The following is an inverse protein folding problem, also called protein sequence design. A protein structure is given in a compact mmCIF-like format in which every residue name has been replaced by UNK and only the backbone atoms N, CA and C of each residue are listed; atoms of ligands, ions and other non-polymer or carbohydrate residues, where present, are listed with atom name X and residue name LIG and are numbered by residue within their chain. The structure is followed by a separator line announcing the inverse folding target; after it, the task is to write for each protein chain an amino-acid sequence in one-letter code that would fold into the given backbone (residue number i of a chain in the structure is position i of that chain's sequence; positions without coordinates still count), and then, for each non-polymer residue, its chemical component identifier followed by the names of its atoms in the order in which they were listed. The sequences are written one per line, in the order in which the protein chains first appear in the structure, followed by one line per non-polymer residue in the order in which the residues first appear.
data_IF_330845374161
#
_entry.id   IF_330845374161
#
_cell.length_a   1.000
_cell.length_b   1.000
_cell.length_c   1.000
_cell.angle_alpha   90.00
_cell.angle_beta   90.00
_cell.angle_gamma   90.00
#
_symmetry.space_group_name_H-M   'P 1'
#
loop_
_entity.id
_entity.type
_entity.pdbx_description
1 polymer ?
#
# COMPACT_ATOMS: atom_id res chain seq x y z
N UNK A 1 -47.55 9.40 16.31
CA UNK A 1 -46.74 7.90 15.20
C UNK A 1 -45.06 8.28 16.21
N UNK A 2 -45.00 6.66 17.12
CA UNK A 2 -43.30 6.78 17.43
C UNK A 2 -42.55 5.67 16.23
N UNK A 3 -41.71 6.71 15.99
CA UNK A 3 -40.71 5.35 14.96
C UNK A 3 -40.07 4.56 15.73
N UNK A 4 -40.05 3.16 15.33
CA UNK A 4 -39.86 2.02 15.57
C UNK A 4 -38.18 2.07 15.77
N UNK A 5 -37.89 1.62 17.13
CA UNK A 5 -36.59 1.29 17.60
C UNK A 5 -35.84 0.60 16.90
N UNK A 6 -34.79 1.11 15.82
CA UNK A 6 -34.32 0.40 14.96
C UNK A 6 -33.20 -0.58 15.96
N UNK A 7 -33.67 -2.04 15.78
CA UNK A 7 -33.37 -2.97 16.66
C UNK A 7 -31.84 -3.29 16.28
N UNK A 8 -30.61 -2.72 16.94
CA UNK A 8 -29.57 -3.27 16.85
C UNK A 8 -29.44 -4.61 16.53
N UNK A 9 -29.89 -5.12 16.12
CA UNK A 9 -28.66 -6.74 15.62
C UNK A 9 -27.52 -6.19 15.55
N UNK A 10 -27.02 -6.89 16.83
CA UNK A 10 -25.56 -7.00 16.97
C UNK A 10 -24.80 -7.97 16.04
N UNK A 11 -24.33 -7.25 14.71
CA UNK A 11 -23.86 -7.69 13.64
C UNK A 11 -22.93 -8.44 14.26
N UNK A 12 -22.00 -9.63 14.25
CA UNK A 12 -20.98 -10.09 14.31
C UNK A 12 -19.96 -9.35 13.86
N UNK A 13 -18.89 -8.73 14.50
CA UNK A 13 -18.04 -8.02 13.67
C UNK A 13 -17.13 -8.78 12.21
N UNK A 14 -17.42 -8.03 11.33
CA UNK A 14 -16.77 -8.44 10.21
C UNK A 14 -15.60 -8.40 9.95
N UNK A 15 -14.64 -8.81 9.17
CA UNK A 15 -12.80 -8.81 9.11
C UNK A 15 -12.39 -9.54 7.62
N UNK A 16 -11.05 -9.37 7.65
CA UNK A 16 -10.22 -9.64 6.58
C UNK A 16 -9.32 -9.88 7.21
N UNK A 17 -8.48 -10.89 6.48
CA UNK A 17 -7.30 -11.69 6.70
C UNK A 17 -6.37 -11.01 6.04
N UNK A 18 -4.94 -9.83 6.22
CA UNK A 18 -4.32 -9.50 5.43
C UNK A 18 -3.18 -10.30 4.69
N UNK A 19 -3.22 -11.35 5.21
CA UNK A 19 -2.34 -12.30 4.31
C UNK A 19 -2.83 -12.74 3.32
N UNK A 20 -4.16 -13.93 3.59
CA UNK A 20 -5.03 -14.42 2.77
C UNK A 20 -6.27 -13.99 2.11
N UNK A 21 -6.70 -13.05 2.35
CA UNK A 21 -7.81 -12.17 1.73
C UNK A 21 -9.10 -13.00 2.37
N UNK A 22 -9.37 -14.29 3.46
CA UNK A 22 -10.11 -14.58 4.15
C UNK A 22 -10.94 -13.77 4.83
N UNK A 23 -12.57 -13.61 4.50
CA UNK A 23 -13.31 -13.24 5.24
C UNK A 23 -13.99 -13.48 7.06
N UNK A 24 -13.91 -13.06 7.71
CA UNK A 24 -14.49 -13.86 8.38
C UNK A 24 -15.71 -12.56 9.49
N UNK A 25 -16.78 -13.55 9.82
CA UNK A 25 -17.85 -13.11 10.40
C UNK A 25 -18.07 -13.82 12.36
N UNK A 26 -18.07 -12.88 13.23
CA UNK A 26 -18.15 -13.21 14.49
C UNK A 26 -16.87 -12.09 15.40
N UNK A 27 -16.49 -13.32 16.44
CA UNK A 27 -15.80 -12.49 17.62
C UNK A 27 -14.05 -12.55 16.91
N UNK A 28 -13.58 -11.67 16.93
CA UNK A 28 -12.09 -11.80 16.34
C UNK A 28 -11.31 -12.21 17.10
N UNK A 29 -11.16 -13.57 16.70
CA UNK A 29 -10.13 -14.64 17.32
C UNK A 29 -8.80 -14.11 16.83
N UNK A 30 -7.48 -13.91 17.63
CA UNK A 30 -6.28 -13.16 17.37
C UNK A 30 -5.77 -13.73 16.15
N UNK A 31 -6.08 -14.84 15.18
CA UNK A 31 -5.83 -15.30 14.12
C UNK A 31 -6.18 -16.13 13.28
N UNK A 32 -6.12 -15.71 12.00
CA UNK A 32 -7.03 -16.36 10.67
C UNK A 32 -7.45 -17.61 10.63
N UNK A 33 -8.36 -18.31 10.75
CA UNK A 33 -9.17 -19.53 10.69
C UNK A 33 -8.24 -20.40 9.52
N UNK A 34 -8.27 -19.21 8.64
CA UNK A 34 -7.48 -20.00 7.11
C UNK A 34 -6.15 -20.02 7.01
N UNK A 35 -5.10 -19.24 7.21
CA UNK A 35 -3.81 -19.49 7.39
C UNK A 35 -2.87 -19.21 8.77
N UNK A 36 -3.93 -19.17 9.93
CA UNK A 36 -3.22 -18.63 10.94
C UNK A 36 -2.40 -17.66 11.19
N UNK A 37 -2.48 -16.86 10.16
CA UNK A 37 -2.01 -15.22 10.29
C UNK A 37 -2.47 -14.12 11.43
N UNK A 38 -1.86 -13.70 12.35
CA UNK A 38 -2.04 -12.60 13.48
C UNK A 38 -2.49 -11.23 13.14
N UNK A 39 -2.54 -11.33 11.29
CA UNK A 39 -2.53 -9.82 10.80
C UNK A 39 -4.17 -10.07 10.28
N UNK A 40 -4.83 -9.52 11.23
CA UNK A 40 -6.94 -9.19 10.84
C UNK A 40 -6.91 -8.04 11.06
N UNK A 41 -7.45 -7.17 10.08
CA UNK A 41 -8.29 -6.16 10.00
C UNK A 41 -9.77 -6.38 10.53
N UNK A 42 -10.49 -5.56 11.00
CA UNK A 42 -11.85 -5.40 11.41
C UNK A 42 -12.86 -4.60 11.63
N UNK A 43 -13.79 -4.28 10.91
CA UNK A 43 -14.71 -2.96 11.03
C UNK A 43 -16.15 -3.40 11.33
N UNK A 44 -17.22 -2.63 11.50
CA UNK A 44 -18.37 -2.98 11.50
C UNK A 44 -19.20 -2.63 10.05
N UNK A 45 -18.24 -2.15 9.30
CA UNK A 45 -18.66 -1.05 8.18
C UNK A 45 -17.72 -2.19 7.23
N UNK A 46 -16.99 -3.02 7.47
CA UNK A 46 -15.73 -3.24 6.93
C UNK A 46 -16.12 -3.69 4.95
N UNK A 47 -17.36 -4.78 5.09
CA UNK A 47 -17.98 -5.41 3.78
C UNK A 47 -18.27 -4.16 3.05
N UNK A 48 -18.43 -2.63 3.58
CA UNK A 48 -19.25 -1.49 2.60
C UNK A 48 -18.48 -0.62 2.39
N UNK A 49 -17.22 -0.35 3.28
CA UNK A 49 -15.49 0.42 2.77
C UNK A 49 -15.49 0.15 0.95
N UNK A 50 -15.97 0.65 0.28
CA UNK A 50 -15.90 0.39 -1.03
C UNK A 50 -14.52 1.56 -1.75
N UNK A 51 -14.06 2.29 -0.75
CA UNK A 51 -13.31 2.97 -1.74
C UNK A 51 -11.61 2.71 -1.11
N UNK A 52 -10.93 2.44 -2.01
CA UNK A 52 -9.83 2.02 -1.76
C UNK A 52 -8.35 2.60 -2.33
N UNK A 53 -7.43 2.88 -1.15
CA UNK A 53 -6.48 3.60 -1.40
C UNK A 53 -5.18 2.84 -1.48
N UNK A 54 -4.50 3.07 -2.63
CA UNK A 54 -3.19 2.45 -2.75
C UNK A 54 -1.99 3.13 -3.08
N UNK A 55 -0.99 2.83 -2.10
CA UNK A 55 0.26 3.46 -2.23
C UNK A 55 1.19 2.48 -2.36
N UNK A 56 2.62 2.52 -3.33
CA UNK A 56 3.42 1.91 -3.57
C UNK A 56 4.74 2.34 -2.23
N UNK A 57 5.30 1.20 -1.97
CA UNK A 57 6.01 0.81 -1.28
C UNK A 57 7.46 1.86 -1.59
N UNK A 58 8.16 2.46 -0.75
CA UNK A 58 9.08 3.47 -1.38
C UNK A 58 9.38 3.37 -2.94
N UNK A 59 8.56 4.01 -3.66
CA UNK A 59 8.07 3.11 -4.83
C UNK A 59 9.97 3.50 -5.69
N UNK A 60 10.42 4.81 -5.63
CA UNK A 60 11.24 4.52 -6.82
C UNK A 60 12.62 4.13 -6.30
N UNK A 61 12.97 3.38 -4.64
CA UNK A 61 14.06 2.79 -4.37
C UNK A 61 13.47 1.18 -4.66
N UNK A 62 12.47 0.66 -4.52
CA UNK A 62 11.75 -0.39 -4.61
C UNK A 62 12.18 -0.75 -6.09
N UNK A 63 11.65 0.35 -7.39
CA UNK A 63 12.23 0.15 -8.43
C UNK A 63 14.13 -0.83 -8.48
N UNK A 64 14.30 0.20 -8.26
CA UNK A 64 15.80 0.73 -8.07
C UNK A 64 16.65 -0.85 -7.67
N UNK A 65 15.70 -1.34 -6.55
CA UNK A 65 16.22 -2.90 -5.74
C UNK A 65 16.01 -3.52 -6.46
N UNK A 66 14.79 -4.17 -7.51
CA UNK A 66 14.02 -4.52 -8.36
C UNK A 66 15.23 -5.48 -9.67
N UNK A 67 15.45 -3.93 -9.90
CA UNK A 67 16.32 -4.24 -11.30
C UNK A 67 17.40 -4.46 -11.40
N UNK A 68 18.13 -4.31 -9.98
CA UNK A 68 19.16 -4.44 -9.10
C UNK A 68 19.77 -5.81 -8.40
N UNK A 69 19.76 -6.62 -8.30
CA UNK A 69 19.77 -7.71 -6.98
C UNK A 69 21.19 -7.31 -5.92
N UNK A 70 21.81 -6.55 -6.45
CA UNK A 70 23.44 -6.41 -5.51
C UNK A 70 22.90 -5.31 -4.50
N UNK A 71 21.48 -4.54 -4.58
CA UNK A 71 20.91 -3.64 -3.82
C UNK A 71 19.96 -3.37 -2.68
N UNK A 72 19.80 -5.24 -2.95
CA UNK A 72 18.61 -5.44 -2.44
C UNK A 72 19.11 -5.46 -0.26
N UNK A 73 20.00 -5.66 -0.21
CA UNK A 73 20.83 -5.49 1.32
C UNK A 73 21.11 -4.32 1.65
N UNK A 74 21.55 -3.22 0.41
CA UNK A 74 21.97 -2.29 0.91
C UNK A 74 21.28 -1.34 0.70
N UNK A 75 21.60 -0.12 1.93
CA UNK A 75 20.91 1.17 2.07
C UNK A 75 21.17 1.79 0.84
N UNK A 76 19.91 2.29 0.30
CA UNK A 76 19.58 2.89 -1.08
C UNK A 76 18.95 4.07 -0.74
N UNK A 77 19.10 5.20 -1.42
CA UNK A 77 18.91 6.79 -1.28
C UNK A 77 18.32 7.12 -2.80
N UNK A 78 17.25 7.33 -3.47
CA UNK A 78 17.25 8.33 -4.43
C UNK A 78 17.02 9.71 -4.18
N UNK A 79 17.55 10.50 -5.03
CA UNK A 79 18.69 11.93 -4.79
C UNK A 79 19.48 11.96 -5.58
N UNK A 80 20.01 13.52 -5.24
CA UNK A 80 21.21 13.93 -5.66
C UNK A 80 20.83 15.39 -5.92
N UNK A 81 22.23 16.08 -6.41
CA UNK A 81 22.42 17.41 -7.05
C UNK A 81 22.94 18.38 -5.65
N UNK A 82 23.95 19.41 -5.86
CA UNK A 82 24.36 19.83 -4.91
C UNK A 82 23.65 20.21 -3.84
N UNK A 83 22.66 21.17 -3.56
CA UNK A 83 21.54 21.58 -3.22
C UNK A 83 20.49 21.04 -2.99
N UNK A 84 20.27 19.33 -3.63
CA UNK A 84 18.96 18.73 -3.53
C UNK A 84 18.69 17.78 -2.42
N UNK A 85 17.60 17.09 -2.29
CA UNK A 85 16.77 16.89 -1.37
C UNK A 85 17.02 15.22 -1.31
N UNK A 86 16.63 13.81 -0.98
CA UNK A 86 15.95 12.70 -0.65
C UNK A 86 14.80 12.65 -1.74
N UNK A 87 14.13 12.17 -2.93
CA UNK A 87 13.00 11.95 -3.22
C UNK A 87 12.88 10.88 -2.61
N UNK A 88 13.30 9.67 -2.16
CA UNK A 88 13.12 8.73 -1.51
C UNK A 88 14.34 8.01 -1.14
N UNK A 89 13.71 6.97 -0.31
CA UNK A 89 14.59 6.28 -0.01
C UNK A 89 14.02 4.35 1.02
N UNK A 90 15.21 4.03 0.54
CA UNK A 90 14.60 2.21 0.99
C UNK A 90 14.58 2.39 2.66
N UNK A 91 13.55 1.03 2.80
CA UNK A 91 13.31 0.98 4.31
C UNK A 91 14.89 0.66 5.19
N UNK A 92 15.74 0.21 4.36
CA UNK A 92 17.31 0.03 5.04
C UNK A 92 17.99 1.23 5.48
N UNK A 93 17.76 2.55 4.48
CA UNK A 93 18.07 3.45 4.67
C UNK A 93 17.44 4.18 5.47
N UNK A 94 16.18 4.16 5.82
CA UNK A 94 15.27 4.82 7.11
C UNK A 94 15.64 4.49 8.23
N UNK A 95 15.76 3.32 8.80
CA UNK A 95 16.44 2.68 9.77
C UNK A 95 17.77 3.79 10.40
N UNK A 96 18.57 4.06 9.78
CA UNK A 96 19.59 5.24 9.97
C UNK A 96 18.93 6.91 10.27
N UNK A 97 17.85 6.77 9.94
CA UNK A 97 17.37 8.25 10.08
C UNK A 97 17.17 8.96 8.82
N UNK A 98 17.86 8.23 7.82
CA UNK A 98 17.16 9.23 6.39
C UNK A 98 15.20 9.27 6.02
N UNK A 99 15.09 10.46 5.37
CA UNK A 99 13.70 10.76 5.54
C UNK A 99 13.77 11.26 3.67
N UNK A 100 12.23 11.24 3.08
CA UNK A 100 11.76 12.19 1.72
C UNK A 100 12.04 13.34 2.40
N UNK A 101 12.58 14.32 0.95
CA UNK A 101 12.62 15.73 1.35
C UNK A 101 13.70 16.29 2.23
N UNK A 102 14.21 15.24 3.12
CA UNK A 102 15.63 15.45 3.77
C UNK A 102 16.71 16.28 2.28
N UNK A 103 17.31 17.31 2.68
CA UNK A 103 18.79 17.73 2.04
C UNK A 103 20.03 16.61 2.24
N UNK A 104 20.35 16.12 0.84
CA UNK A 104 21.27 15.31 1.00
C UNK A 104 22.36 15.28 1.69
N UNK A 105 22.81 16.59 2.11
CA UNK A 105 23.81 16.26 2.95
C UNK A 105 23.58 15.94 4.08
N UNK A 106 22.76 16.12 4.75
CA UNK A 106 22.11 15.20 6.23
C UNK A 106 22.04 14.22 6.20
N UNK A 107 21.39 13.36 4.71
CA UNK A 107 20.96 11.89 4.42
C UNK A 107 22.13 11.09 4.04
N UNK A 108 23.75 11.76 4.11
CA UNK A 108 24.92 10.80 3.70
C UNK A 108 25.98 11.26 5.24
N UNK A 109 25.26 12.33 6.04
CA UNK A 109 26.01 12.20 7.37
C UNK A 109 25.22 11.03 8.15
N UNK A 110 24.00 11.04 7.98
CA UNK A 110 23.07 10.27 8.50
C UNK A 110 23.23 8.85 7.90
N UNK A 111 23.66 8.10 6.94
CA UNK A 111 23.86 6.82 6.40
C UNK A 111 24.97 7.37 4.85
N UNK A 112 26.36 7.01 5.64
CA UNK A 112 27.51 7.28 4.81
C UNK A 112 27.86 5.93 4.07
N UNK A 113 27.12 4.94 4.47
CA UNK A 113 27.60 3.62 3.59
C UNK A 113 26.21 3.47 2.29
N UNK A 114 25.41 4.49 2.05
CA UNK A 114 24.10 4.79 1.45
C UNK A 114 24.81 4.53 -0.10
N UNK A 115 24.43 3.76 -0.78
CA UNK A 115 24.05 3.95 -2.67
C UNK A 115 23.21 4.75 -2.84
N UNK A 116 24.07 6.23 -3.44
CA UNK A 116 23.13 7.22 -4.04
C UNK A 116 22.66 7.09 -5.62
N UNK A 117 21.12 7.22 -6.24
CA UNK A 117 21.21 6.89 -7.21
C UNK A 117 20.62 8.32 -7.92
N UNK A 118 20.69 9.03 -9.17
CA UNK A 118 19.59 9.66 -9.36
C UNK A 118 18.63 9.47 -10.04
N UNK A 119 17.51 10.14 -9.76
CA UNK A 119 16.20 10.07 -10.01
C UNK A 119 16.07 9.61 -11.46
N UNK A 120 15.89 8.73 -11.98
CA UNK A 120 15.11 8.29 -13.58
C UNK A 120 13.73 8.32 -13.26
N UNK A 121 12.90 9.62 -13.91
CA UNK A 121 11.29 10.05 -14.05
C UNK A 121 10.78 8.98 -15.64
N UNK A 122 11.63 9.13 -16.27
CA UNK A 122 11.10 7.99 -17.86
C UNK A 122 10.55 6.88 -17.05
N UNK A 123 11.79 5.94 -16.26
CA UNK A 123 11.98 4.55 -15.71
C UNK A 123 10.75 4.48 -14.71
N UNK A 124 10.44 5.20 -13.85
CA UNK A 124 9.32 5.30 -12.63
C UNK A 124 8.03 5.41 -13.75
N UNK A 125 8.20 5.99 -14.25
CA UNK A 125 6.88 6.57 -15.22
C UNK A 125 6.41 5.38 -15.86
N UNK A 126 7.28 4.63 -16.52
CA UNK A 126 6.89 3.35 -16.73
C UNK A 126 6.38 2.13 -16.34
N UNK A 127 6.90 2.18 -15.21
CA UNK A 127 6.69 1.09 -14.25
C UNK A 127 5.30 1.26 -13.56
N UNK A 128 5.27 2.55 -13.22
CA UNK A 128 3.70 3.39 -12.71
C UNK A 128 2.50 2.94 -13.91
N UNK A 129 2.83 2.81 -14.80
CA UNK A 129 1.89 3.05 -16.06
C UNK A 129 2.00 1.46 -16.07
N UNK A 130 2.27 0.24 -15.76
CA UNK A 130 2.03 -1.41 -15.09
C UNK A 130 0.82 -1.35 -14.13
N UNK A 131 1.86 -0.72 -12.88
CA UNK A 131 1.05 -0.43 -11.73
C UNK A 131 -0.90 -0.23 -12.11
N UNK A 132 -0.69 0.78 -12.96
CA UNK A 132 -1.75 1.73 -13.07
C UNK A 132 -2.48 0.51 -13.97
N UNK A 133 -1.84 -0.21 -14.81
CA UNK A 133 -2.99 -1.20 -15.33
C UNK A 133 -3.43 -2.23 -14.94
N UNK A 134 -2.75 -3.05 -13.71
CA UNK A 134 -3.05 -3.48 -12.84
C UNK A 134 -4.32 -3.16 -12.00
N UNK A 135 -4.19 -1.86 -11.85
CA UNK A 135 -5.49 -1.40 -10.75
C UNK A 135 -6.70 -1.38 -11.86
N UNK A 136 -6.90 -1.14 -12.94
CA UNK A 136 -7.57 -0.87 -13.90
C UNK A 136 -8.18 -2.43 -14.57
N UNK A 137 -7.17 -3.23 -14.30
CA UNK A 137 -8.12 -4.70 -14.13
C UNK A 137 -9.07 -5.11 -13.40
N UNK A 138 -9.45 -3.96 -12.26
CA UNK A 138 -9.94 -4.46 -11.11
C UNK A 138 -11.89 -3.48 -10.51
N UNK A 139 -11.22 -2.21 -11.33
CA UNK A 139 -12.36 -0.78 -12.01
C UNK A 139 -12.05 -0.29 -12.56
N UNK A 140 -12.92 0.20 -13.34
CA UNK A 140 -12.38 2.07 -13.83
C UNK A 140 -12.99 2.85 -13.51
N UNK A 141 -13.13 3.16 -12.34
CA UNK A 141 -13.26 4.42 -11.35
C UNK A 141 -12.01 4.38 -10.41
N UNK A 142 -11.03 4.79 -11.29
CA UNK A 142 -9.29 5.26 -10.64
C UNK A 142 -9.11 6.83 -11.00
N UNK A 143 -8.70 7.62 -10.00
CA UNK A 143 -8.24 8.54 -9.03
C UNK A 143 -6.92 8.75 -8.80
N UNK A 144 -5.91 9.01 -10.06
CA UNK A 144 -4.50 8.88 -9.71
C UNK A 144 -4.20 10.16 -8.48
N UNK A 145 -3.46 10.13 -7.86
CA UNK A 145 -2.58 11.41 -7.45
C UNK A 145 -1.49 11.31 -7.84
N UNK A 146 -0.42 10.10 -7.29
CA UNK A 146 0.94 10.78 -7.94
C UNK A 146 1.00 9.27 -8.72
N UNK A 147 2.74 9.62 -9.08
CA UNK A 147 2.93 8.14 -9.96
C UNK A 147 2.93 6.89 -9.12
N UNK A 148 2.77 6.75 -8.06
CA UNK A 148 2.77 5.89 -7.43
C UNK A 148 1.75 5.35 -6.10
N UNK A 149 0.69 6.77 -6.34
CA UNK A 149 -0.33 6.59 -5.09
C UNK A 149 -2.02 6.94 -6.32
N UNK A 150 -3.06 6.15 -5.56
CA UNK A 150 -4.14 6.48 -6.36
C UNK A 150 -5.47 6.05 -5.43
N UNK A 151 -6.57 6.43 -5.74
CA UNK A 151 -7.53 6.08 -5.20
C UNK A 151 -8.42 5.07 -6.26
N UNK A 152 -9.29 4.22 -6.20
CA UNK A 152 -9.98 3.42 -6.55
C UNK A 152 -11.54 3.37 -6.21
N UNK A 153 -12.38 3.50 -6.71
CA UNK A 153 -13.48 2.85 -6.09
C UNK A 153 -14.16 1.27 -6.63
N UNK A 154 -14.37 0.23 -5.90
CA UNK A 154 -14.42 -1.00 -5.74
C UNK A 154 -16.06 -1.17 -5.68
N UNK A 155 -16.99 -0.20 -5.53
CA UNK A 155 -18.50 -0.10 -5.37
C UNK A 155 -18.70 -1.31 -6.04
N UNK A 156 -19.95 -2.26 -6.05
CA UNK A 156 -20.65 -2.93 -7.12
C UNK A 156 -19.83 -4.24 -7.92
N UNK A 157 -18.40 -4.08 -7.23
CA UNK A 157 -17.27 -4.95 -8.03
C UNK A 157 -17.48 -6.31 -7.58
N UNK A 158 -18.32 -6.61 -6.57
CA UNK A 158 -18.48 -7.88 -5.76
C UNK A 158 -18.41 -9.18 -6.28
N UNK A 159 -19.83 -9.06 -7.13
CA UNK A 159 -19.96 -10.12 -8.19
C UNK A 159 -19.21 -10.58 -8.79
N UNK A 160 -18.44 -9.46 -9.63
CA UNK A 160 -17.54 -9.82 -10.42
C UNK A 160 -16.32 -10.69 -9.68
N UNK A 161 -15.99 -9.73 -8.38
CA UNK A 161 -14.36 -10.80 -7.87
C UNK A 161 -14.77 -11.80 -6.93
N UNK A 162 -16.00 -11.87 -6.13
CA UNK A 162 -16.62 -12.94 -5.74
C UNK A 162 -16.39 -12.66 -3.90
N UNK A 163 -15.95 -11.30 -3.96
CA UNK A 163 -15.07 -10.52 -2.73
C UNK A 163 -15.79 -9.22 -2.53
N UNK A 164 -16.33 -9.32 -1.10
CA UNK A 164 -16.08 -7.50 -0.56
C UNK A 164 -14.64 -6.86 -1.02
N UNK A 165 -15.20 -5.26 -1.12
CA UNK A 165 -14.34 -4.20 -1.42
C UNK A 165 -13.01 -4.54 -1.06
N UNK A 166 -12.70 -4.39 0.59
CA UNK A 166 -11.94 -4.63 1.70
C UNK A 166 -10.83 -6.00 1.23
N UNK A 167 -11.71 -7.20 1.06
CA UNK A 167 -11.28 -8.24 0.49
C UNK A 167 -10.57 -8.12 -1.23
N UNK A 168 -11.07 -7.83 -2.01
CA UNK A 168 -10.41 -7.36 -3.33
C UNK A 168 -9.13 -6.57 -3.24
N UNK A 169 -9.43 -5.65 -2.14
CA UNK A 169 -8.07 -4.52 -2.07
C UNK A 169 -6.83 -5.84 -1.38
N UNK A 170 -6.94 -6.25 -0.61
CA UNK A 170 -6.35 -7.48 0.18
C UNK A 170 -5.60 -8.15 -1.01
N UNK A 171 -6.27 -8.34 -1.96
CA UNK A 171 -5.92 -9.41 -2.94
C UNK A 171 -5.08 -8.92 -3.72
N UNK A 172 -5.01 -7.45 -4.14
CA UNK A 172 -4.67 -6.62 -5.14
C UNK A 172 -2.92 -6.24 -4.56
N UNK A 173 -3.16 -5.77 -3.03
CA UNK A 173 -1.82 -5.68 -2.94
C UNK A 173 -1.15 -6.67 -2.12
#
# INVERSE_FOLDING_TARGET
MTEPARTRRIRGISGVCRDCAAGFTGPVIGRCTNCNSPRLVWHDEIDRLTVAHLDCDAFYAAVEKRDNPELANRPVIIGGGQRGVVATACYIARTYGVHSAQPMFKARQACPDAVIISPDMAKYSAVSGQVRQLMESWTPLIQPLSIDEAFLDLSGTERLHGKCAAQSLVTLA
#
